data_IF_723392067720
#
_entry.id   IF_723392067720
#
_cell.length_a   1.000
_cell.length_b   1.000
_cell.length_c   1.000
_cell.angle_alpha   90.00
_cell.angle_beta   90.00
_cell.angle_gamma   90.00
#
_symmetry.space_group_name_H-M   'P 1'
#
loop_
_entity.id
_entity.type
_entity.pdbx_description
1 polymer ?
#
# COMPACT_ATOMS: atom_id res chain seq x y z
N UNK A 1 65.48 29.88 19.01
CA UNK A 1 64.40 28.53 19.60
C UNK A 1 63.13 29.35 19.73
N UNK A 2 62.50 28.97 18.53
CA UNK A 2 60.84 29.49 17.82
C UNK A 2 60.20 28.39 18.75
N UNK A 3 59.01 28.61 19.62
CA UNK A 3 58.19 28.18 20.17
C UNK A 3 56.78 27.90 19.08
N UNK A 4 56.30 27.34 18.63
CA UNK A 4 54.78 27.54 17.76
C UNK A 4 53.70 27.06 18.29
N UNK A 5 53.09 28.33 18.72
CA UNK A 5 51.91 27.36 19.75
C UNK A 5 50.65 26.85 18.57
N UNK A 6 50.88 25.71 19.08
CA UNK A 6 49.52 24.28 18.69
C UNK A 6 48.32 24.94 18.97
N UNK A 7 48.17 26.07 18.29
CA UNK A 7 46.19 26.18 18.11
C UNK A 7 45.37 24.93 17.31
N UNK A 8 45.32 23.92 18.29
CA UNK A 8 44.14 22.75 17.40
C UNK A 8 43.39 23.34 17.52
N UNK A 9 42.83 23.30 16.15
CA UNK A 9 41.37 23.34 15.29
C UNK A 9 40.67 22.24 15.71
N UNK A 10 39.51 23.07 16.62
CA UNK A 10 38.67 22.29 17.17
C UNK A 10 37.40 22.71 16.04
N UNK A 11 36.94 20.77 15.11
CA UNK A 11 36.05 21.17 14.25
C UNK A 11 34.93 21.06 14.46
N UNK A 12 33.84 21.93 14.51
CA UNK A 12 32.58 21.89 14.95
C UNK A 12 32.02 20.45 14.40
N UNK A 13 31.66 19.17 15.04
CA UNK A 13 30.62 18.26 14.55
C UNK A 13 29.02 18.51 14.75
N UNK A 14 28.45 19.15 13.98
CA UNK A 14 27.15 19.13 14.02
C UNK A 14 26.31 17.21 14.65
N UNK A 15 25.38 17.38 15.48
CA UNK A 15 24.88 16.52 15.72
C UNK A 15 23.58 15.98 15.04
N UNK A 16 23.61 15.08 14.09
CA UNK A 16 22.51 14.81 13.62
C UNK A 16 20.99 14.49 14.43
N UNK A 17 20.02 15.59 13.74
CA UNK A 17 18.88 15.83 14.32
C UNK A 17 18.16 15.37 13.19
N UNK A 18 16.81 14.47 13.52
CA UNK A 18 15.99 14.08 12.68
C UNK A 18 15.17 15.27 12.46
N UNK A 19 15.25 15.82 11.24
CA UNK A 19 14.28 17.06 11.03
C UNK A 19 12.56 16.64 10.59
N UNK A 20 12.18 17.59 10.86
CA UNK A 20 10.52 17.48 10.51
C UNK A 20 10.13 18.65 9.61
N UNK A 21 8.93 18.09 9.29
CA UNK A 21 8.61 18.90 7.35
C UNK A 21 6.86 18.78 8.06
N UNK A 22 6.35 19.64 7.36
CA UNK A 22 5.31 20.27 8.01
C UNK A 22 4.21 19.04 6.35
N UNK A 23 3.24 18.14 6.90
CA UNK A 23 2.57 17.68 6.11
C UNK A 23 1.67 18.40 5.13
N UNK A 24 1.92 18.42 3.45
CA UNK A 24 1.03 19.58 2.14
C UNK A 24 -0.37 19.76 2.56
N UNK A 25 -1.14 19.19 2.95
CA UNK A 25 -2.40 19.36 3.35
C UNK A 25 -2.83 19.91 4.60
N UNK A 26 -2.71 19.34 5.39
CA UNK A 26 -2.99 19.38 6.88
C UNK A 26 -1.94 20.34 7.83
N UNK A 27 -0.76 20.33 7.54
CA UNK A 27 0.27 21.44 8.07
C UNK A 27 0.90 20.30 9.32
N UNK A 28 -0.05 19.21 9.68
CA UNK A 28 1.10 18.16 10.92
C UNK A 28 2.39 18.14 10.71
N UNK A 29 3.37 18.54 11.96
CA UNK A 29 4.65 18.05 12.06
C UNK A 29 5.14 16.56 11.81
N UNK A 30 5.71 16.04 10.79
CA UNK A 30 5.84 14.84 10.36
C UNK A 30 7.47 14.73 10.02
N UNK A 31 7.99 12.88 10.43
CA UNK A 31 8.95 12.89 9.69
C UNK A 31 9.06 12.83 7.88
N UNK A 32 10.05 13.38 7.52
CA UNK A 32 10.44 13.53 5.86
C UNK A 32 10.07 11.89 5.11
N UNK A 33 8.97 12.04 4.29
CA UNK A 33 8.77 10.73 3.46
C UNK A 33 8.18 11.42 1.69
N UNK A 34 8.13 10.42 0.78
CA UNK A 34 8.58 10.80 -0.76
C UNK A 34 6.96 11.38 -1.17
N UNK A 35 5.76 11.29 0.07
CA UNK A 35 4.54 12.09 -0.36
C UNK A 35 4.47 13.36 -0.03
N UNK A 36 5.26 13.68 1.43
CA UNK A 36 5.30 14.34 2.14
C UNK A 36 3.90 15.19 2.70
N UNK A 37 3.14 14.30 2.81
CA UNK A 37 1.97 13.85 3.40
C UNK A 37 1.71 13.26 4.73
N UNK A 38 0.91 13.84 5.54
CA UNK A 38 0.95 12.74 7.11
C UNK A 38 -0.28 11.24 6.79
N UNK A 39 -0.11 10.74 7.56
CA UNK A 39 -0.66 9.29 7.28
C UNK A 39 -2.33 9.43 6.82
N UNK A 40 -2.77 10.49 7.92
CA UNK A 40 -4.66 10.51 8.01
C UNK A 40 -4.48 10.97 6.36
N UNK A 41 -4.10 11.89 5.86
CA UNK A 41 -3.96 12.71 4.70
C UNK A 41 -3.71 11.94 3.35
N UNK A 42 -2.58 10.82 3.55
CA UNK A 42 -2.58 9.51 3.01
C UNK A 42 -3.98 8.85 2.51
N UNK A 43 -4.32 8.39 3.74
CA UNK A 43 -5.49 7.46 4.06
C UNK A 43 -7.14 8.29 3.48
N UNK A 44 -6.64 9.35 3.27
CA UNK A 44 -8.17 10.17 2.69
C UNK A 44 -7.93 10.79 1.17
N UNK A 45 -6.78 11.15 1.03
CA UNK A 45 -6.85 11.26 -0.57
C UNK A 45 -6.12 10.23 -1.66
N UNK A 46 -5.75 8.93 -1.12
CA UNK A 46 -4.92 8.26 -1.95
C UNK A 46 -5.88 6.93 -1.87
N UNK A 47 -7.14 7.02 -3.36
CA UNK A 47 -7.29 5.51 -2.97
C UNK A 47 -6.24 4.47 -3.87
N UNK A 48 -5.99 3.39 -2.93
CA UNK A 48 -5.48 2.03 -3.48
C UNK A 48 -6.34 1.13 -4.23
N UNK A 49 -7.21 1.42 -4.28
CA UNK A 49 -8.18 0.52 -4.79
C UNK A 49 -8.93 1.06 -6.57
N UNK A 50 -8.13 2.02 -6.82
CA UNK A 50 -8.79 2.66 -7.97
C UNK A 50 -7.71 1.53 -8.99
N UNK A 51 -9.05 1.36 -10.35
CA UNK A 51 -9.05 0.54 -11.23
C UNK A 51 -9.06 -0.67 -10.40
N UNK A 52 -9.46 -1.52 -9.38
CA UNK A 52 -10.33 -2.74 -9.22
C UNK A 52 -11.33 -2.50 -9.00
N UNK A 53 -11.68 -3.47 -9.50
CA UNK A 53 -13.45 -4.31 -9.92
C UNK A 53 -14.03 -4.17 -8.45
N UNK A 54 -14.86 -3.53 -8.11
CA UNK A 54 -15.58 -3.74 -6.32
C UNK A 54 -16.82 -4.49 -6.40
N UNK A 55 -17.36 -5.16 -7.55
CA UNK A 55 -18.10 -5.83 -7.79
C UNK A 55 -18.30 -6.73 -9.28
N UNK A 56 -18.61 -8.44 -8.69
CA UNK A 56 -18.46 -9.33 -9.82
C UNK A 56 -19.96 -10.41 -9.73
N UNK A 57 -20.42 -10.61 -10.73
CA UNK A 57 -21.36 -11.39 -11.10
C UNK A 57 -20.71 -12.64 -11.44
N UNK A 58 -21.17 -13.46 -9.94
CA UNK A 58 -20.90 -15.15 -10.53
C UNK A 58 -22.02 -15.74 -11.00
N UNK A 59 -21.95 -17.14 -11.78
CA UNK A 59 -23.20 -17.50 -12.33
C UNK A 59 -23.37 -19.24 -11.03
N UNK A 60 -24.31 -19.21 -10.48
CA UNK A 60 -24.35 -20.29 -9.34
C UNK A 60 -25.53 -21.13 -9.78
N UNK A 61 -25.52 -22.64 -10.17
CA UNK A 61 -26.57 -23.67 -10.30
C UNK A 61 -27.00 -24.56 -9.00
N UNK A 62 -28.02 -24.34 -8.66
CA UNK A 62 -28.53 -25.00 -7.75
C UNK A 62 -28.96 -26.43 -7.89
N UNK A 63 -28.88 -27.02 -8.69
CA UNK A 63 -29.45 -28.23 -9.20
C UNK A 63 -28.05 -28.81 -9.47
N UNK A 64 -27.06 -28.37 -9.74
CA UNK A 64 -25.45 -28.96 -10.03
C UNK A 64 -24.50 -28.51 -9.23
N UNK A 65 -24.85 -27.68 -8.22
CA UNK A 65 -24.46 -27.26 -6.50
C UNK A 65 -22.69 -26.86 -7.80
N UNK A 66 -22.68 -26.15 -8.67
CA UNK A 66 -21.52 -25.73 -9.78
C UNK A 66 -21.39 -24.31 -10.41
N UNK A 67 -20.71 -23.87 -10.06
CA UNK A 67 -20.11 -22.42 -10.35
C UNK A 67 -19.46 -22.28 -12.25
N UNK A 68 -20.37 -21.23 -12.52
CA UNK A 68 -20.01 -21.37 -14.44
C UNK A 68 -18.47 -20.62 -14.03
N UNK A 69 -17.58 -20.92 -14.77
CA UNK A 69 -16.40 -19.93 -15.45
C UNK A 69 -16.48 -20.32 -16.96
N UNK A 70 -16.84 -19.56 -17.46
CA UNK A 70 -16.89 -18.82 -18.77
C UNK A 70 -15.70 -18.71 -19.61
N UNK A 71 -15.50 -19.66 -21.12
CA UNK A 71 -16.63 -19.83 -21.78
C UNK A 71 -17.89 -20.81 -21.60
N UNK A 72 -17.36 -22.14 -21.05
CA UNK A 72 -17.90 -22.96 -21.01
C UNK A 72 -17.78 -23.90 -19.78
N UNK A 73 -16.80 -23.80 -18.85
CA UNK A 73 -16.36 -24.45 -17.89
C UNK A 73 -17.48 -24.44 -16.78
N UNK A 74 -17.64 -25.82 -16.11
CA UNK A 74 -18.40 -25.30 -14.44
C UNK A 74 -17.47 -26.42 -13.86
N UNK A 75 -17.34 -25.43 -12.15
CA UNK A 75 -16.11 -25.91 -10.88
C UNK A 75 -17.01 -26.19 -10.17
N UNK A 76 -17.41 -27.23 -9.50
CA UNK A 76 -17.51 -27.74 -8.03
C UNK A 76 -17.07 -26.88 -7.10
N UNK A 77 -17.69 -26.57 -5.73
CA UNK A 77 -16.55 -25.66 -5.00
C UNK A 77 -17.99 -25.54 -3.90
N UNK A 78 -17.59 -25.52 -2.61
CA UNK A 78 -18.37 -25.30 -1.36
C UNK A 78 -18.70 -24.06 -1.35
N UNK A 79 -19.57 -23.84 -0.32
CA UNK A 79 -19.45 -22.08 0.50
C UNK A 79 -18.54 -22.68 1.04
N UNK A 80 -17.69 -21.52 1.86
CA UNK A 80 -16.56 -20.86 2.31
C UNK A 80 -15.37 -21.81 2.20
N UNK A 81 -15.25 -21.90 0.82
CA UNK A 81 -14.34 -22.90 0.23
C UNK A 81 -12.57 -22.12 -0.38
N UNK A 82 -11.58 -22.91 -0.31
CA UNK A 82 -10.40 -22.43 -0.76
C UNK A 82 -10.90 -22.11 -1.95
N UNK A 83 -11.48 -22.98 -2.84
CA UNK A 83 -11.80 -23.34 -4.64
C UNK A 83 -12.32 -22.18 -4.75
N UNK A 84 -13.60 -21.75 -3.60
CA UNK A 84 -14.81 -20.44 -4.26
C UNK A 84 -13.53 -19.26 -4.28
N UNK A 85 -13.25 -19.06 -3.28
CA UNK A 85 -12.38 -17.80 -3.17
C UNK A 85 -11.73 -17.45 -4.11
N UNK A 86 -10.65 -18.70 -4.66
CA UNK A 86 -9.49 -18.79 -5.58
C UNK A 86 -10.39 -18.48 -6.77
N UNK A 87 -11.84 -19.21 -6.90
CA UNK A 87 -12.01 -18.50 -7.99
C UNK A 87 -12.65 -16.67 -8.25
N UNK A 88 -13.05 -16.20 -7.08
CA UNK A 88 -13.62 -15.29 -6.99
C UNK A 88 -12.52 -14.16 -7.07
N UNK A 89 -11.57 -14.43 -6.23
CA UNK A 89 -10.41 -13.55 -6.61
C UNK A 89 -9.98 -13.54 -8.00
N UNK A 90 -9.64 -14.64 -8.72
CA UNK A 90 -9.43 -14.85 -9.98
C UNK A 90 -10.34 -13.83 -10.96
N UNK A 91 -11.72 -13.59 -10.17
CA UNK A 91 -12.37 -12.97 -11.54
C UNK A 91 -12.41 -11.54 -11.13
N UNK A 92 -11.77 -10.85 -10.73
CA UNK A 92 -11.96 -9.49 -9.80
C UNK A 92 -10.59 -8.73 -11.03
N UNK A 93 -11.12 -8.04 -11.96
CA UNK A 93 -10.40 -6.50 -12.48
C UNK A 93 -9.36 -6.24 -12.12
N UNK A 94 -8.27 -6.03 -11.78
CA UNK A 94 -7.25 -4.86 -11.21
C UNK A 94 -6.73 -5.39 -10.30
N UNK A 95 -6.94 -6.43 -9.49
CA UNK A 95 -6.29 -7.23 -8.08
C UNK A 95 -4.88 -7.27 -8.43
N UNK A 96 -4.08 -7.99 -9.37
CA UNK A 96 -3.05 -7.98 -9.91
C UNK A 96 -1.97 -6.82 -9.70
N UNK A 97 -2.36 -5.51 -9.62
CA UNK A 97 -1.62 -4.43 -9.56
C UNK A 97 -0.18 -5.00 -8.49
#
# INVERSE_FOLDING_TARGET
MLMEPSYGIQTFQPQSTQGHVLCCLCGTGIPPNPSNMCVNCIRSQVDITEGIQKQVTILWCKDCGRYLQPPKHWLRAELESKELLTFCVKKIKGLSK
#
